data_IF_975931564383
#
_entry.id   IF_975931564383
#
_cell.length_a   1.000
_cell.length_b   1.000
_cell.length_c   1.000
_cell.angle_alpha   90.00
_cell.angle_beta   90.00
_cell.angle_gamma   90.00
#
_symmetry.space_group_name_H-M   'P 1'
#
loop_
_entity.id
_entity.type
_entity.pdbx_description
1 polymer ?
#
# COMPACT_ATOMS: atom_id res chain seq x y z
N UNK A 1 -24.26 28.12 -72.98
CA UNK A 1 -24.12 29.72 -71.65
C UNK A 1 -25.34 29.39 -70.57
N UNK A 2 -24.77 28.98 -69.39
CA UNK A 2 -23.57 29.31 -68.47
C UNK A 2 -23.30 28.14 -67.90
N UNK A 3 -21.94 27.70 -67.57
CA UNK A 3 -21.88 27.12 -66.16
C UNK A 3 -21.84 28.02 -65.25
N UNK A 4 -21.78 27.52 -64.11
CA UNK A 4 -20.97 28.34 -62.49
C UNK A 4 -21.27 26.73 -61.41
N UNK A 5 -20.28 26.78 -61.00
CA UNK A 5 -19.89 25.79 -60.06
C UNK A 5 -20.25 26.81 -58.51
N UNK A 6 -21.24 26.00 -57.83
CA UNK A 6 -21.25 26.33 -56.41
C UNK A 6 -20.37 25.84 -55.92
N UNK A 7 -19.80 26.45 -54.82
CA UNK A 7 -18.78 26.15 -54.17
C UNK A 7 -18.90 25.16 -52.82
N UNK A 8 -18.03 24.21 -52.41
CA UNK A 8 -17.99 23.70 -51.15
C UNK A 8 -17.75 24.65 -50.31
N UNK A 9 -18.63 24.76 -49.60
CA UNK A 9 -19.02 25.77 -48.10
C UNK A 9 -18.35 24.45 -46.84
N UNK A 10 -17.27 24.77 -46.24
CA UNK A 10 -16.90 24.14 -45.07
C UNK A 10 -17.98 24.13 -43.89
N UNK A 11 -18.38 22.98 -43.34
CA UNK A 11 -19.44 23.33 -41.75
C UNK A 11 -18.46 24.61 -40.90
N UNK A 12 -19.53 25.55 -40.36
CA UNK A 12 -19.19 26.42 -39.06
C UNK A 12 -18.68 25.74 -37.91
N UNK A 13 -18.19 26.66 -38.07
CA UNK A 13 -16.56 26.45 -36.21
C UNK A 13 -17.47 25.99 -35.16
N UNK A 14 -17.34 24.85 -34.83
CA UNK A 14 -17.74 24.45 -33.25
C UNK A 14 -17.41 25.30 -32.46
N UNK A 15 -18.56 25.65 -31.67
CA UNK A 15 -19.04 26.50 -30.37
C UNK A 15 -18.44 25.65 -29.47
N UNK A 16 -17.10 26.45 -28.84
CA UNK A 16 -16.21 25.91 -27.70
C UNK A 16 -16.74 26.25 -27.03
N UNK A 17 -17.67 25.34 -26.70
CA UNK A 17 -18.98 25.20 -24.95
C UNK A 17 -17.28 25.22 -23.53
N UNK A 18 -17.06 26.44 -23.34
CA UNK A 18 -16.15 26.57 -21.55
C UNK A 18 -16.21 25.32 -21.03
N UNK A 19 -15.23 24.11 -20.85
CA UNK A 19 -14.90 23.08 -20.00
C UNK A 19 -15.40 23.70 -19.00
N UNK A 20 -15.73 22.81 -17.62
CA UNK A 20 -16.35 23.11 -16.33
C UNK A 20 -14.24 23.32 -15.75
N UNK A 21 -14.42 24.28 -15.38
CA UNK A 21 -13.38 24.29 -14.48
C UNK A 21 -12.81 23.56 -13.05
N UNK A 22 -11.85 22.41 -13.41
CA UNK A 22 -11.80 21.47 -12.81
C UNK A 22 -10.92 21.71 -11.51
N UNK A 23 -11.96 21.63 -10.15
CA UNK A 23 -12.12 21.82 -8.67
C UNK A 23 -10.88 21.49 -8.45
N UNK A 24 -9.94 22.13 -7.55
CA UNK A 24 -8.48 21.56 -7.43
C UNK A 24 -8.26 20.47 -6.80
N UNK A 25 -7.72 19.86 -7.49
CA UNK A 25 -7.30 18.21 -7.31
C UNK A 25 -6.52 18.39 -5.41
N UNK A 26 -7.15 18.07 -4.56
CA UNK A 26 -6.67 17.87 -3.36
C UNK A 26 -5.31 17.36 -3.01
N UNK A 27 -4.19 17.66 -2.71
CA UNK A 27 -3.15 16.86 -2.94
C UNK A 27 -2.97 15.72 -2.20
N UNK A 28 -2.05 14.93 -2.14
CA UNK A 28 -1.67 13.53 -1.08
C UNK A 28 -1.85 13.58 0.32
N UNK A 29 -1.15 15.19 0.33
CA UNK A 29 -0.47 15.70 1.77
C UNK A 29 -1.69 15.99 2.54
N UNK A 30 -3.00 16.78 1.71
CA UNK A 30 -3.97 16.93 2.10
C UNK A 30 -5.03 15.84 2.31
N UNK A 31 -4.74 15.17 1.77
CA UNK A 31 -5.74 14.15 1.81
C UNK A 31 -5.02 13.25 3.18
N UNK A 32 -4.05 13.33 3.42
CA UNK A 32 -3.59 12.34 4.48
C UNK A 32 -3.46 13.32 5.74
N UNK A 33 -3.09 14.36 6.26
CA UNK A 33 -3.93 15.21 7.45
C UNK A 33 -5.38 15.30 7.66
N UNK A 34 -6.19 15.21 6.71
CA UNK A 34 -7.37 15.25 6.76
C UNK A 34 -7.46 13.74 7.49
N UNK A 35 -7.33 12.64 7.14
CA UNK A 35 -7.30 11.17 7.88
C UNK A 35 -6.95 11.17 8.71
N UNK A 36 -5.75 11.80 9.61
CA UNK A 36 -4.81 11.82 10.45
C UNK A 36 -5.76 12.50 11.57
N UNK A 37 -6.28 13.60 11.22
CA UNK A 37 -7.26 14.40 11.75
C UNK A 37 -8.77 13.56 12.17
N UNK A 38 -9.42 13.27 11.39
CA UNK A 38 -10.36 12.41 11.71
C UNK A 38 -10.36 11.19 12.33
N UNK A 39 -9.10 10.18 12.85
CA UNK A 39 -8.45 9.13 13.68
C UNK A 39 -8.80 9.89 14.93
N UNK A 40 -7.95 11.30 15.00
CA UNK A 40 -7.70 12.04 16.30
C UNK A 40 -8.89 12.11 17.17
N UNK A 41 -9.86 13.17 15.92
CA UNK A 41 -10.73 13.89 16.44
C UNK A 41 -12.35 12.69 17.06
N UNK A 42 -12.38 11.64 16.38
CA UNK A 42 -13.99 11.35 16.44
C UNK A 42 -13.11 9.71 17.19
N UNK A 43 -12.44 8.98 17.22
CA UNK A 43 -11.67 7.89 17.88
C UNK A 43 -10.86 7.88 18.91
N UNK A 44 -10.35 9.40 18.90
CA UNK A 44 -9.15 9.57 19.86
C UNK A 44 -7.83 8.72 19.29
N UNK A 45 -7.36 8.46 18.20
CA UNK A 45 -6.74 7.69 17.71
C UNK A 45 -5.08 7.82 17.33
N UNK A 46 -4.31 7.46 17.48
CA UNK A 46 -3.14 7.59 16.31
C UNK A 46 -3.49 6.66 14.99
N UNK A 47 -2.57 7.58 13.71
CA UNK A 47 -1.80 6.98 12.75
C UNK A 47 -1.20 5.38 13.18
N UNK A 48 -0.69 5.45 13.95
CA UNK A 48 -0.20 3.78 14.47
C UNK A 48 -0.83 2.91 14.93
N UNK A 49 -2.10 3.26 16.11
CA UNK A 49 -2.69 2.60 16.53
C UNK A 49 -4.08 2.47 15.50
N UNK A 50 -4.10 2.90 14.43
CA UNK A 50 -5.19 2.92 13.36
C UNK A 50 -4.64 1.47 12.52
N UNK A 51 -2.98 1.38 12.39
CA UNK A 51 -2.05 0.57 11.39
C UNK A 51 -1.96 -1.07 12.57
N UNK A 52 -2.02 -1.06 13.68
CA UNK A 52 -1.98 -1.80 14.24
C UNK A 52 -3.02 -2.28 14.11
N UNK A 53 -4.45 -1.63 14.29
CA UNK A 53 -5.60 -2.52 14.49
C UNK A 53 -6.31 -2.58 13.43
N UNK A 54 -5.63 -2.32 12.11
CA UNK A 54 -5.86 -2.45 10.89
C UNK A 54 -5.50 -4.20 10.65
N UNK A 55 -4.27 -4.50 11.22
CA UNK A 55 -3.37 -5.24 10.75
C UNK A 55 -3.86 -6.69 11.71
N UNK A 56 -4.47 -6.38 13.22
CA UNK A 56 -4.70 -7.21 13.77
C UNK A 56 -6.38 -7.68 14.45
N UNK A 57 -7.06 -6.87 13.98
CA UNK A 57 -8.22 -6.33 14.77
C UNK A 57 -9.16 -7.82 13.80
N UNK A 58 -9.42 -9.16 14.84
CA UNK A 58 -10.38 -9.49 14.11
C UNK A 58 -11.63 -9.49 13.31
N UNK A 59 -11.67 -9.26 11.93
CA UNK A 59 -13.22 -8.82 10.83
C UNK A 59 -12.73 -9.49 9.86
N UNK A 60 -13.84 -9.62 9.14
CA UNK A 60 -13.88 -10.47 7.73
C UNK A 60 -13.40 -9.23 6.78
N UNK A 61 -13.98 -8.19 7.44
CA UNK A 61 -14.23 -7.23 6.24
C UNK A 61 -12.59 -6.82 6.67
N UNK A 62 -11.85 -6.72 7.42
CA UNK A 62 -10.49 -6.31 7.65
C UNK A 62 -9.78 -7.74 6.74
N UNK A 63 -10.31 -8.64 7.06
CA UNK A 63 -9.22 -9.73 6.66
C UNK A 63 -9.08 -9.78 5.31
N UNK A 64 -10.18 -9.29 4.96
CA UNK A 64 -10.57 -9.24 3.00
C UNK A 64 -9.52 -8.35 2.74
N UNK A 65 -9.73 -7.20 3.30
CA UNK A 65 -8.44 -5.98 2.74
C UNK A 65 -7.35 -6.22 3.15
N UNK A 66 -6.65 -7.27 4.31
CA UNK A 66 -5.22 -7.25 4.44
C UNK A 66 -5.21 -8.40 3.05
N UNK A 67 -5.61 -9.46 2.50
CA UNK A 67 -5.33 -10.56 1.64
C UNK A 67 -4.38 -10.85 1.06
N UNK A 68 -3.79 -9.18 0.75
CA UNK A 68 -3.05 -8.94 -0.49
C UNK A 68 -1.76 -8.66 0.11
N UNK A 69 -1.44 -8.43 1.35
CA UNK A 69 -0.41 -7.96 2.33
C UNK A 69 1.04 -9.12 1.79
N UNK A 70 0.50 -10.13 2.16
CA UNK A 70 1.51 -11.74 1.97
C UNK A 70 1.18 -12.10 0.71
N UNK A 71 0.38 -11.89 -0.48
CA UNK A 71 -0.10 -12.13 -1.70
C UNK A 71 1.23 -11.83 -2.63
N UNK A 72 1.32 -12.85 -3.68
CA UNK A 72 2.68 -12.34 -4.60
C UNK A 72 2.10 -11.02 -5.31
N UNK A 73 1.03 -10.98 -5.73
CA UNK A 73 0.50 -9.46 -6.16
C UNK A 73 0.99 -8.26 -5.93
N UNK A 74 0.21 -8.69 -4.07
CA UNK A 74 0.32 -7.26 -2.96
C UNK A 74 1.56 -6.68 -2.26
N UNK A 75 2.49 -7.75 -2.28
CA UNK A 75 3.65 -8.28 -1.33
C UNK A 75 4.82 -6.96 -1.83
N UNK A 76 4.87 -6.18 -3.27
CA UNK A 76 5.65 -5.58 -3.70
C UNK A 76 5.87 -3.89 -3.33
N UNK A 77 4.09 -4.15 -2.70
CA UNK A 77 3.66 -2.37 -2.31
C UNK A 77 3.73 -2.55 -0.98
N UNK A 78 3.23 -3.76 -0.09
CA UNK A 78 3.54 -3.95 1.04
C UNK A 78 5.02 -3.93 1.03
N UNK A 79 5.92 -4.49 0.65
CA UNK A 79 7.45 -4.23 0.70
C UNK A 79 7.83 -2.42 0.49
N UNK A 80 7.28 -1.95 0.08
CA UNK A 80 7.74 -0.17 -0.09
C UNK A 80 6.81 0.60 0.85
N UNK A 81 6.17 -0.29 1.65
CA UNK A 81 5.62 0.60 3.17
C UNK A 81 6.18 -0.35 4.06
N UNK A 82 7.15 -1.09 4.31
CA UNK A 82 8.01 -1.35 4.79
C UNK A 82 9.37 -0.82 4.73
N UNK A 83 9.65 0.03 3.80
CA UNK A 83 10.96 0.29 3.36
C UNK A 83 10.64 1.99 4.17
N UNK A 84 9.61 2.42 3.74
CA UNK A 84 9.27 3.71 4.29
C UNK A 84 9.08 4.06 5.44
N UNK A 85 8.74 2.58 6.27
CA UNK A 85 8.91 2.20 7.93
C UNK A 85 10.41 2.61 8.22
N UNK A 86 10.99 1.59 7.57
CA UNK A 86 12.40 1.59 7.94
C UNK A 86 13.35 3.01 7.73
N UNK A 87 12.47 3.52 6.71
CA UNK A 87 13.59 4.73 6.23
C UNK A 87 13.02 5.94 7.70
N UNK A 88 12.03 5.87 7.94
CA UNK A 88 11.48 6.81 8.87
C UNK A 88 12.24 6.06 10.67
N UNK A 89 12.50 5.21 10.54
CA UNK A 89 13.08 4.70 12.01
C UNK A 89 14.46 4.69 12.07
N UNK A 90 15.60 4.69 11.10
CA UNK A 90 16.42 4.42 10.53
C UNK A 90 17.16 6.05 10.73
N UNK A 91 16.41 7.10 10.88
CA UNK A 91 16.86 8.66 10.71
C UNK A 91 17.65 8.80 12.13
N UNK A 92 17.96 7.91 13.32
CA UNK A 92 18.27 8.45 14.29
C UNK A 92 19.75 6.92 13.93
N UNK A 93 20.55 7.23 14.98
CA UNK A 93 21.66 6.26 15.29
C UNK A 93 20.94 4.98 15.93
N UNK A 94 20.53 5.42 16.91
CA UNK A 94 19.56 4.49 18.15
C UNK A 94 18.20 3.76 17.47
N UNK A 95 17.48 4.66 16.51
CA UNK A 95 16.71 3.87 15.91
C UNK A 95 17.38 2.74 14.52
N UNK A 96 18.42 3.14 13.82
CA UNK A 96 19.32 2.36 13.27
C UNK A 96 20.06 0.89 13.95
N UNK A 97 20.03 1.30 15.14
CA UNK A 97 20.65 -0.27 15.89
C UNK A 97 19.12 -0.78 15.95
N UNK A 98 18.20 -0.15 16.91
CA UNK A 98 16.81 -0.90 16.82
C UNK A 98 16.04 -1.40 15.64
N UNK A 99 16.56 -1.43 14.17
CA UNK A 99 16.11 -1.58 13.03
C UNK A 99 17.19 -3.29 12.79
N UNK A 100 18.36 -3.13 13.11
CA UNK A 100 19.02 -3.79 13.14
C UNK A 100 19.22 -5.16 14.15
N UNK A 101 18.65 -4.63 15.45
CA UNK A 101 18.03 -5.74 16.29
C UNK A 101 17.08 -6.33 15.80
N UNK A 102 15.91 -5.65 15.45
CA UNK A 102 14.90 -6.10 15.00
C UNK A 102 15.05 -7.50 13.59
N UNK A 103 15.44 -7.16 12.59
CA UNK A 103 16.42 -8.49 11.37
C UNK A 103 17.49 -8.99 11.98
N UNK A 104 17.63 -8.87 12.69
CA UNK A 104 18.62 -9.92 13.23
C UNK A 104 17.78 -11.06 14.10
N UNK A 105 16.80 -10.67 14.91
CA UNK A 105 15.67 -11.36 15.45
C UNK A 105 14.67 -11.81 14.81
N UNK A 106 14.60 -11.24 13.64
CA UNK A 106 13.57 -12.25 12.10
C UNK A 106 14.32 -13.22 11.35
N UNK A 107 15.56 -12.97 11.02
CA UNK A 107 16.58 -14.22 11.05
C UNK A 107 16.89 -15.47 12.08
N UNK A 108 16.50 -15.19 12.96
CA UNK A 108 16.84 -16.04 13.50
C UNK A 108 15.50 -16.67 14.14
N UNK A 109 14.47 -16.51 14.17
CA UNK A 109 13.31 -16.87 14.01
C UNK A 109 13.28 -17.97 12.81
N UNK A 110 13.64 -17.13 11.63
CA UNK A 110 13.71 -18.39 10.26
C UNK A 110 14.75 -19.02 10.19
N UNK A 111 15.70 -19.08 10.79
CA UNK A 111 16.86 -20.25 11.13
C UNK A 111 15.75 -21.34 12.34
N UNK A 112 14.89 -20.99 13.15
CA UNK A 112 14.71 -22.25 13.78
C UNK A 112 13.65 -22.72 12.95
N UNK A 113 12.33 -21.74 12.63
CA UNK A 113 11.62 -22.77 11.76
C UNK A 113 12.06 -23.75 10.77
N UNK A 114 13.38 -23.45 9.98
CA UNK A 114 13.66 -23.89 9.13
C UNK A 114 14.53 -25.14 9.49
N UNK A 115 14.98 -25.41 10.45
CA UNK A 115 15.48 -26.27 11.62
C UNK A 115 14.26 -27.28 11.93
N UNK A 116 13.30 -27.02 12.17
CA UNK A 116 12.12 -27.66 12.56
C UNK A 116 11.44 -28.72 11.18
N UNK A 117 11.53 -27.61 9.99
CA UNK A 117 11.04 -28.39 9.02
C UNK A 117 12.09 -29.35 8.76
N UNK A 118 13.06 -28.91 8.54
CA UNK A 118 14.23 -30.08 8.38
C UNK A 118 14.03 -31.47 8.80
N UNK A 119 13.70 -31.06 10.68
CA UNK A 119 14.02 -32.33 11.41
C UNK A 119 12.50 -33.11 11.41
N UNK A 120 11.43 -32.30 10.81
CA UNK A 120 10.13 -33.69 10.60
C UNK A 120 10.19 -33.91 9.39
N UNK A 121 10.73 -33.28 8.52
CA UNK A 121 10.82 -34.42 7.12
C UNK A 121 11.47 -35.54 7.42
N UNK A 122 12.64 -35.31 7.84
CA UNK A 122 13.99 -36.59 8.47
C UNK A 122 12.84 -37.60 9.03
N UNK A 123 12.23 -37.32 10.80
CA UNK A 123 11.36 -38.07 11.41
C UNK A 123 10.39 -38.84 10.33
N UNK A 124 9.78 -37.97 9.65
CA UNK A 124 8.83 -38.54 8.71
C UNK A 124 9.12 -39.89 7.63
N UNK A 125 10.56 -39.48 7.16
CA UNK A 125 10.98 -40.35 6.36
C UNK A 125 11.71 -41.53 7.17
N UNK A 126 11.93 -41.51 8.26
CA UNK A 126 12.91 -42.66 9.15
C UNK A 126 11.74 -43.57 10.35
N UNK A 127 10.35 -43.52 9.66
CA UNK A 127 9.78 -43.81 10.57
C UNK A 127 9.23 -45.57 10.61
N UNK A 128 9.73 -46.78 11.06
CA UNK A 128 9.75 -48.10 11.15
C UNK A 128 8.23 -48.40 11.16
N UNK A 129 7.77 -48.92 9.85
CA UNK A 129 6.68 -49.77 9.89
C UNK A 129 6.54 -50.57 11.00
#
# INVERSE_FOLDING_TARGET
>A
MEIDEVPSQSPPASEQSPSPEAAPRRTLATKTLEICNHLKSNYNMTPKQFIEAFLTADSDALSFRRRYWGSKDGWPSTLDIIQKIKKQVKKTQKGQARWCEFIKNEVDVFKVARKLNHLSLTMMLYSPE
#
